data_IF_555852833315
#
_entry.id   IF_555852833315
#
_cell.length_a   1.000
_cell.length_b   1.000
_cell.length_c   1.000
_cell.angle_alpha   90.00
_cell.angle_beta   90.00
_cell.angle_gamma   90.00
#
_symmetry.space_group_name_H-M   'P 1'
#
loop_
_entity.id
_entity.type
_entity.pdbx_description
1 polymer ?
#
# COMPACT_ATOMS: atom_id res chain seq x y z
N UNK A 1 11.93 -27.05 -16.34
CA UNK A 1 11.32 -27.13 -14.62
C UNK A 1 11.97 -25.93 -13.68
N UNK A 2 13.04 -25.29 -14.23
CA UNK A 2 13.88 -24.28 -13.30
C UNK A 2 13.46 -23.12 -13.61
N UNK A 3 13.37 -22.51 -14.68
CA UNK A 3 12.73 -20.81 -14.73
C UNK A 3 11.29 -21.07 -13.95
N UNK A 4 10.69 -21.38 -14.18
CA UNK A 4 9.31 -21.48 -13.31
C UNK A 4 9.49 -21.44 -11.82
N UNK A 5 9.89 -21.95 -11.50
CA UNK A 5 10.72 -21.95 -10.00
C UNK A 5 11.25 -20.72 -9.72
N UNK A 6 12.28 -20.02 -10.46
CA UNK A 6 12.65 -18.88 -10.22
C UNK A 6 11.60 -17.51 -10.58
N UNK A 7 10.97 -17.81 -11.73
CA UNK A 7 9.27 -16.46 -11.35
C UNK A 7 8.23 -16.87 -10.19
N UNK A 8 8.42 -18.04 -9.92
CA UNK A 8 7.54 -17.68 -8.84
C UNK A 8 8.59 -17.48 -7.43
N UNK A 9 9.52 -17.53 -7.35
CA UNK A 9 10.12 -17.09 -5.99
C UNK A 9 10.37 -15.63 -6.03
N UNK A 10 10.52 -14.88 -7.55
CA UNK A 10 10.65 -13.45 -8.03
C UNK A 10 9.37 -12.78 -7.71
N UNK A 11 7.86 -13.44 -8.16
CA UNK A 11 6.52 -13.15 -8.04
C UNK A 11 6.45 -13.15 -6.40
N UNK A 12 7.06 -13.84 -5.60
CA UNK A 12 7.01 -13.77 -3.94
C UNK A 12 7.73 -13.13 -3.10
N UNK A 13 8.58 -12.27 -4.10
CA UNK A 13 9.41 -10.98 -3.37
C UNK A 13 8.54 -10.01 -3.83
N UNK A 14 8.22 -9.88 -4.87
CA UNK A 14 7.20 -8.73 -5.56
C UNK A 14 5.72 -8.28 -4.78
N UNK A 15 5.42 -9.66 -4.26
CA UNK A 15 4.13 -10.13 -2.94
C UNK A 15 4.71 -9.66 -1.55
N UNK A 16 6.26 -9.04 -1.17
CA UNK A 16 6.68 -8.77 -0.43
C UNK A 16 6.94 -7.91 0.19
N UNK A 17 6.50 -6.75 0.54
CA UNK A 17 7.04 -5.53 1.38
C UNK A 17 8.04 -5.68 2.22
N UNK A 18 9.21 -4.54 1.98
CA UNK A 18 10.08 -4.52 2.68
C UNK A 18 9.88 -4.13 3.91
N UNK A 19 10.92 -3.91 4.80
CA UNK A 19 10.25 -3.84 6.18
C UNK A 19 10.15 -1.96 6.86
N UNK A 20 11.05 -1.52 5.43
CA UNK A 20 10.74 -0.24 5.67
C UNK A 20 9.19 0.38 4.94
N UNK A 21 9.10 -0.42 3.85
CA UNK A 21 7.65 0.19 3.86
C UNK A 21 6.19 -0.57 4.06
N UNK A 22 6.61 -1.78 5.00
CA UNK A 22 5.47 -2.46 6.22
C UNK A 22 5.75 -0.89 7.14
N UNK A 23 6.87 -0.28 7.45
CA UNK A 23 6.70 0.37 8.45
C UNK A 23 5.54 1.41 8.58
N UNK A 24 6.29 1.93 7.04
CA UNK A 24 5.39 3.07 6.72
C UNK A 24 3.74 3.47 6.66
N UNK A 25 3.37 2.19 5.88
CA UNK A 25 2.26 1.68 6.28
C UNK A 25 1.29 1.08 7.09
N UNK A 26 2.37 1.13 8.72
CA UNK A 26 1.85 0.81 10.30
C UNK A 26 1.83 2.25 10.90
N UNK A 27 2.68 2.98 10.62
CA UNK A 27 3.22 4.09 11.23
C UNK A 27 2.40 5.40 10.82
N UNK A 28 2.03 5.62 9.30
CA UNK A 28 1.41 6.14 8.84
C UNK A 28 0.30 6.85 9.54
N UNK A 29 -0.28 8.08 8.71
CA UNK A 29 -1.27 9.10 8.87
C UNK A 29 -2.81 7.85 8.67
N UNK A 30 -3.19 7.23 7.75
CA UNK A 30 -3.84 6.06 7.91
C UNK A 30 -4.00 4.85 8.45
N UNK A 31 -3.44 4.53 9.01
CA UNK A 31 -2.60 3.19 9.57
C UNK A 31 -3.86 3.29 11.10
N UNK A 32 -4.12 4.36 11.67
CA UNK A 32 -4.91 4.48 12.95
C UNK A 32 -6.13 4.04 12.55
N UNK A 33 -6.71 3.76 11.09
CA UNK A 33 -8.09 3.90 10.76
C UNK A 33 -8.52 2.45 11.12
N UNK A 34 -7.29 1.56 11.16
CA UNK A 34 -7.67 -0.22 11.08
C UNK A 34 -7.33 -1.00 11.97
N UNK A 35 -7.32 0.01 13.14
CA UNK A 35 -7.31 -1.01 14.57
C UNK A 35 -6.12 -0.56 15.09
N UNK A 36 -5.41 -2.36 16.10
CA UNK A 36 -4.51 -1.94 16.41
C UNK A 36 -2.72 -2.02 15.78
N UNK A 37 -2.21 -1.81 16.19
CA UNK A 37 -1.15 -3.32 16.46
C UNK A 37 -0.72 -4.10 15.52
N UNK A 38 -1.70 -5.20 15.82
CA UNK A 38 -1.60 -6.61 15.10
C UNK A 38 -2.68 -6.68 13.94
N UNK A 39 -3.94 -5.95 13.94
CA UNK A 39 -4.64 -5.43 12.93
C UNK A 39 -4.69 -4.84 11.92
N UNK A 40 -3.77 -3.89 12.06
CA UNK A 40 -2.83 -3.30 10.92
C UNK A 40 -2.19 -4.05 10.02
N UNK A 41 -1.88 -4.76 10.80
CA UNK A 41 -0.68 -5.69 9.99
C UNK A 41 -1.12 -6.73 9.11
N UNK A 42 -2.29 -7.30 9.45
CA UNK A 42 -3.04 -7.99 9.08
C UNK A 42 -3.74 -7.26 7.63
N UNK A 43 -4.29 -6.00 7.94
CA UNK A 43 -4.37 -5.04 7.23
C UNK A 43 -4.07 -4.01 6.30
N UNK A 44 -2.36 -4.35 5.97
CA UNK A 44 -1.68 -3.43 5.27
C UNK A 44 -2.08 -3.19 3.85
N UNK A 45 -3.06 -4.12 3.06
CA UNK A 45 -3.44 -3.60 1.44
C UNK A 45 -4.50 -2.66 1.68
N UNK A 46 -5.40 -2.80 2.61
CA UNK A 46 -6.55 -1.72 2.63
C UNK A 46 -5.90 -0.45 3.43
N UNK A 47 -4.83 -0.55 4.38
CA UNK A 47 -4.10 0.77 4.96
C UNK A 47 -3.41 1.59 3.46
N UNK A 48 -2.65 0.38 2.90
CA UNK A 48 -2.12 1.14 1.39
C UNK A 48 -2.64 1.70 0.19
N UNK A 49 -4.41 0.69 0.19
CA UNK A 49 -4.98 1.11 -1.05
C UNK A 49 -5.45 2.60 -0.26
N UNK A 50 -5.80 3.00 0.94
CA UNK A 50 -6.38 4.49 1.58
C UNK A 50 -5.71 5.62 1.43
N UNK A 51 -4.37 5.71 1.12
CA UNK A 51 -3.24 6.39 0.68
C UNK A 51 -2.92 6.88 -0.69
N UNK A 52 -3.38 7.95 -1.41
CA UNK A 52 -2.55 8.63 -2.65
C UNK A 52 -1.17 8.61 -2.65
N UNK A 53 -0.35 8.59 -4.27
CA UNK A 53 0.75 8.43 -4.31
C UNK A 53 1.48 9.71 -3.53
N UNK A 54 0.79 10.92 -3.31
CA UNK A 54 1.16 12.03 -3.20
C UNK A 54 1.50 12.33 -1.47
N UNK A 55 0.25 11.59 -0.80
CA UNK A 55 0.20 11.18 0.90
C UNK A 55 1.33 10.48 1.09
N UNK A 56 1.70 9.35 0.12
CA UNK A 56 2.90 8.70 0.62
C UNK A 56 4.07 9.12 0.36
N UNK A 57 4.46 10.46 -0.16
CA UNK A 57 6.03 10.64 -0.50
C UNK A 57 6.05 11.73 0.38
N UNK A 58 4.83 12.17 1.46
CA UNK A 58 4.82 13.00 2.65
C UNK A 58 4.80 12.41 3.34
N UNK A 59 4.95 11.00 3.61
CA UNK A 59 4.83 10.19 5.21
C UNK A 59 6.71 10.27 5.61
N UNK A 60 6.55 10.25 6.72
CA UNK A 60 8.31 10.24 7.09
C UNK A 60 9.18 8.95 6.74
N UNK A 61 9.99 8.87 5.98
CA UNK A 61 10.65 7.77 5.76
C UNK A 61 10.56 6.88 4.30
N UNK A 62 8.92 7.37 3.81
CA UNK A 62 8.61 7.42 2.53
C UNK A 62 9.18 7.98 1.31
N UNK A 63 10.48 7.74 0.83
CA UNK A 63 11.18 8.22 -0.22
C UNK A 63 10.27 7.30 -1.97
N UNK A 64 11.04 8.22 -2.70
CA UNK A 64 9.93 7.86 -4.44
C UNK A 64 10.06 6.02 -4.58
N UNK A 65 11.23 5.66 -4.05
CA UNK A 65 11.48 3.96 -4.33
C UNK A 65 10.69 3.17 -3.18
N UNK A 66 10.04 3.72 -2.08
CA UNK A 66 9.21 3.24 -1.24
C UNK A 66 7.72 3.36 -1.64
N UNK A 67 7.81 4.64 -2.26
CA UNK A 67 6.19 4.63 -2.84
C UNK A 67 5.91 3.87 -4.22
N UNK A 68 6.95 3.60 -4.72
CA UNK A 68 6.82 2.54 -5.63
C UNK A 68 6.81 1.04 -5.47
N UNK A 69 7.77 1.07 -4.48
CA UNK A 69 6.99 -0.15 -4.25
C UNK A 69 5.87 -1.01 -3.58
N UNK A 70 4.89 0.44 -2.79
CA UNK A 70 4.10 0.39 -1.91
C UNK A 70 3.47 -0.03 -3.08
N UNK A 71 3.15 0.46 -3.99
CA UNK A 71 2.35 0.70 -5.45
C UNK A 71 2.54 -0.79 -6.52
N UNK A 72 3.87 -0.69 -6.74
CA UNK A 72 4.02 -2.16 -7.56
C UNK A 72 3.06 -3.53 -6.29
N UNK A 73 3.32 -3.49 -5.23
CA UNK A 73 2.96 -4.36 -3.91
C UNK A 73 1.61 -4.27 -4.43
N UNK A 74 0.65 -3.47 -4.38
CA UNK A 74 -0.99 -3.15 -4.52
C UNK A 74 -1.16 -3.56 -5.46
N UNK A 75 -0.28 -3.15 -6.87
CA UNK A 75 -0.90 -3.74 -7.79
C UNK A 75 -0.72 -4.95 -8.10
N UNK A 76 0.39 -5.84 -7.75
CA UNK A 76 0.59 -7.73 -7.81
C UNK A 76 -0.91 -7.98 -6.84
N UNK A 77 -1.43 -7.27 -6.20
CA UNK A 77 -2.54 -7.96 -5.16
C UNK A 77 -4.14 -7.10 -6.43
N UNK A 78 -3.51 -6.65 -7.54
CA UNK A 78 -5.16 -6.11 -8.12
C UNK A 78 -6.01 -5.04 -7.24
N UNK A 79 -5.02 -3.87 -6.89
CA UNK A 79 -5.26 -3.20 -6.59
C UNK A 79 -4.28 -2.20 -6.77
N UNK A 80 -4.84 -0.64 -6.81
CA UNK A 80 -4.05 0.67 -6.82
C UNK A 80 -4.02 1.72 -5.44
N UNK A 81 -3.39 2.28 -5.76
CA UNK A 81 -3.19 3.55 -5.06
C UNK A 81 -4.30 4.82 -4.99
N UNK A 82 -5.23 5.16 -4.31
CA UNK A 82 -6.39 6.28 -4.36
C UNK A 82 -5.55 7.37 -4.92
N UNK A 83 -6.65 7.72 -5.80
CA UNK A 83 -6.36 9.05 -7.12
C UNK A 83 -6.28 9.83 -6.09
N UNK A 84 -5.65 11.09 -6.42
CA UNK A 84 -5.14 12.50 -6.01
C UNK A 84 -7.07 12.80 -6.60
N UNK A 85 -7.31 14.01 -4.97
CA UNK A 85 -8.40 14.19 -5.29
C UNK A 85 -9.47 13.50 -5.08
N UNK A 86 -10.03 12.14 -5.18
CA UNK A 86 -10.72 11.07 -4.94
C UNK A 86 -10.39 10.88 -3.47
N UNK A 87 -10.91 11.81 -2.87
CA UNK A 87 -11.34 12.18 -1.09
C UNK A 87 -12.73 11.38 -1.49
N UNK A 88 -13.42 10.61 0.22
CA UNK A 88 -14.09 9.77 -0.13
C UNK A 88 -15.29 10.49 0.06
N UNK A 89 -15.38 11.78 -0.45
CA UNK A 89 -16.28 12.73 -0.42
C UNK A 89 -17.15 13.26 -1.86
N UNK A 90 -17.45 12.45 -2.35
CA UNK A 90 -19.12 12.24 -3.28
C UNK A 90 -19.82 10.88 -3.42
N UNK A 91 -20.39 11.04 -2.23
CA UNK A 91 -21.78 10.32 -2.78
C UNK A 91 -22.78 10.61 -1.76
N UNK A 92 -22.95 12.08 -1.75
CA UNK A 92 -24.21 13.04 -1.03
C UNK A 92 -24.50 14.05 -2.48
N UNK A 93 -24.62 13.83 -3.48
CA UNK A 93 -25.18 14.85 -4.11
C UNK A 93 -26.69 14.62 -4.51
N UNK A 94 -27.75 14.95 -4.64
CA UNK A 94 -29.13 14.76 -4.18
C UNK A 94 -29.68 14.24 -5.71
N UNK A 95 -30.56 13.08 -5.79
CA UNK A 95 -31.94 13.31 -6.43
C UNK A 95 -32.88 13.06 -5.88
#
# INVERSE_FOLDING_TARGET
MSQERHQAVLRRRQDELSSRARNVLRTGRHAAKFGDWDERSRRLVEVAASYSREELLDEPNAGPVTVEEIAAWLAGKGLELRRHGSSRRSAASKS
#
